data_IF_715982763159
#
_entry.id   IF_715982763159
#
_cell.length_a   1.000
_cell.length_b   1.000
_cell.length_c   1.000
_cell.angle_alpha   90.00
_cell.angle_beta   90.00
_cell.angle_gamma   90.00
#
_symmetry.space_group_name_H-M   'P 1'
#
loop_
_entity.id
_entity.type
_entity.pdbx_description
1 polymer ?
#
# COMPACT_ATOMS: atom_id res chain seq x y z
N UNK A 1 -2.34 14.46 36.67
CA UNK A 1 -1.91 14.60 34.74
C UNK A 1 -1.02 13.54 34.05
N UNK A 2 -1.50 12.21 34.10
CA UNK A 2 -0.85 11.25 33.27
C UNK A 2 -1.03 10.95 32.07
N UNK A 3 0.37 11.62 31.13
CA UNK A 3 0.50 11.38 29.76
C UNK A 3 0.64 10.11 29.33
N UNK A 4 -0.28 9.55 28.65
CA UNK A 4 0.29 7.92 28.10
C UNK A 4 0.64 8.40 26.76
N UNK A 5 1.76 7.98 26.87
CA UNK A 5 2.40 7.93 25.80
C UNK A 5 2.38 6.68 24.66
N UNK A 6 1.77 7.07 23.83
CA UNK A 6 1.61 5.94 22.67
C UNK A 6 2.60 5.76 22.10
N UNK A 7 2.80 4.52 22.32
CA UNK A 7 3.85 3.53 22.03
C UNK A 7 3.38 3.01 20.67
N UNK A 8 4.47 4.19 19.49
CA UNK A 8 4.04 3.50 18.17
C UNK A 8 4.89 2.38 18.16
N UNK A 9 4.66 1.57 17.83
CA UNK A 9 5.22 0.15 17.56
C UNK A 9 5.61 -0.31 16.24
N UNK A 10 6.46 0.15 15.54
CA UNK A 10 6.89 0.18 14.10
C UNK A 10 7.47 -1.15 14.01
N UNK A 11 6.31 -2.08 13.75
CA UNK A 11 6.30 -3.53 13.21
C UNK A 11 6.09 -3.89 11.61
N UNK A 12 8.00 -3.61 11.86
CA UNK A 12 8.74 -4.32 10.33
C UNK A 12 8.32 -5.68 9.69
N UNK A 13 6.93 -5.84 9.71
CA UNK A 13 6.39 -7.33 9.52
C UNK A 13 6.40 -7.12 7.85
N UNK A 14 7.56 -8.08 7.25
CA UNK A 14 7.75 -8.37 5.99
C UNK A 14 7.87 -6.41 5.22
N UNK A 15 7.64 -6.77 3.89
CA UNK A 15 7.96 -6.15 2.96
C UNK A 15 7.09 -4.74 2.80
N UNK A 16 6.63 -4.28 4.11
CA UNK A 16 5.55 -3.08 4.29
C UNK A 16 6.09 -2.13 4.37
N UNK A 17 5.98 -0.86 4.55
CA UNK A 17 6.96 0.15 4.57
C UNK A 17 5.33 0.99 5.19
N UNK A 18 5.44 1.45 6.46
CA UNK A 18 4.20 3.02 6.70
C UNK A 18 5.16 3.94 6.66
N UNK A 19 4.64 5.00 5.50
CA UNK A 19 5.29 6.51 5.40
C UNK A 19 4.60 7.35 5.97
N UNK A 20 5.40 8.18 6.62
CA UNK A 20 5.06 9.40 7.90
C UNK A 20 4.59 10.85 6.28
N UNK A 21 3.78 11.18 7.16
CA UNK A 21 2.53 12.56 6.48
C UNK A 21 1.12 11.95 6.53
N UNK A 22 0.87 10.89 6.60
CA UNK A 22 -0.84 10.61 6.43
C UNK A 22 -1.80 12.12 7.63
N UNK A 23 -2.73 12.09 7.28
CA UNK A 23 -3.56 12.58 7.91
C UNK A 23 -4.37 11.29 8.95
N UNK A 24 -4.40 10.25 9.00
CA UNK A 24 -4.29 9.57 10.05
C UNK A 24 -3.65 8.38 9.68
N UNK A 25 -3.81 7.18 11.26
CA UNK A 25 -2.64 6.20 10.94
C UNK A 25 -4.08 5.23 11.01
N UNK A 26 -3.84 4.23 10.39
CA UNK A 26 -4.52 2.45 10.09
C UNK A 26 -3.91 2.10 11.73
N UNK A 27 -5.27 1.40 12.44
CA UNK A 27 -5.08 0.91 13.69
C UNK A 27 -4.50 -0.93 13.33
N UNK A 28 -4.09 -1.86 13.97
CA UNK A 28 -3.70 -2.97 13.44
C UNK A 28 -4.55 -4.07 12.93
N UNK A 29 -5.45 -3.77 12.99
CA UNK A 29 -6.74 -4.74 11.95
C UNK A 29 -6.96 -3.93 11.27
N UNK A 30 -7.36 -3.30 10.70
CA UNK A 30 -7.68 -2.19 9.59
C UNK A 30 -5.99 -3.23 8.57
N UNK A 31 -5.05 -2.50 9.19
CA UNK A 31 -3.74 -3.09 8.60
C UNK A 31 -3.59 -4.57 8.38
N UNK A 32 -3.66 -5.50 9.27
CA UNK A 32 -4.16 -6.74 9.03
C UNK A 32 -5.38 -7.09 8.03
N UNK A 33 -5.96 -6.73 7.83
CA UNK A 33 -7.36 -6.92 6.93
C UNK A 33 -7.00 -6.44 5.76
N UNK A 34 -6.34 -5.05 5.38
CA UNK A 34 -6.05 -5.08 4.06
C UNK A 34 -4.93 -6.15 3.84
N UNK A 35 -3.62 -6.18 4.18
CA UNK A 35 -2.68 -7.38 4.09
C UNK A 35 -3.21 -9.04 3.49
N UNK A 36 -4.08 -8.85 4.42
CA UNK A 36 -4.85 -11.10 4.29
C UNK A 36 -5.48 -10.48 2.77
N UNK A 37 -5.67 -9.10 2.46
CA UNK A 37 -7.47 -9.29 1.23
C UNK A 37 -6.59 -8.52 -0.10
N UNK A 38 -5.31 -8.31 -0.27
CA UNK A 38 -4.92 -7.24 -1.35
C UNK A 38 -4.74 -8.05 -2.17
N UNK A 39 -3.71 -9.10 -1.93
CA UNK A 39 -3.11 -10.36 -2.79
C UNK A 39 -4.43 -10.72 -3.93
N UNK A 40 -5.68 -11.05 -3.29
CA UNK A 40 -6.58 -11.75 -4.28
C UNK A 40 -7.43 -10.57 -5.11
N UNK A 41 -7.37 -9.47 -4.60
CA UNK A 41 -7.90 -8.49 -5.36
C UNK A 41 -7.16 -8.23 -6.62
N UNK A 42 -5.68 -7.84 -6.62
CA UNK A 42 -4.78 -6.98 -7.42
C UNK A 42 -4.49 -8.89 -8.50
N UNK A 43 -4.59 -9.81 -7.85
CA UNK A 43 -4.26 -10.77 -8.87
C UNK A 43 -5.77 -11.08 -9.75
N UNK A 44 -6.99 -11.02 -9.35
CA UNK A 44 -8.09 -10.86 -9.91
C UNK A 44 -7.87 -9.58 -10.86
N UNK A 45 -7.75 -8.47 -10.83
CA UNK A 45 -7.95 -7.21 -11.61
C UNK A 45 -6.47 -7.14 -12.67
N UNK A 46 -5.36 -7.67 -12.27
CA UNK A 46 -4.49 -8.05 -12.95
C UNK A 46 -4.95 -9.26 -14.52
N UNK A 47 -5.41 -10.28 -13.93
CA UNK A 47 -5.96 -11.07 -14.67
C UNK A 47 -7.12 -10.88 -15.51
N UNK A 48 -8.36 -9.86 -15.35
CA UNK A 48 -9.14 -9.15 -15.92
C UNK A 48 -8.30 -8.20 -16.94
N UNK A 49 -7.35 -7.65 -17.13
CA UNK A 49 -6.59 -6.75 -17.71
C UNK A 49 -5.54 -7.45 -18.73
N UNK A 50 -5.65 -8.91 -18.71
CA UNK A 50 -4.66 -9.71 -19.27
C UNK A 50 -2.90 -9.10 -18.94
N UNK A 51 -3.05 -9.17 -17.23
CA UNK A 51 -1.61 -8.56 -17.12
C UNK A 51 -0.93 -10.03 -16.37
N UNK A 52 0.19 -9.88 -16.47
CA UNK A 52 1.37 -10.88 -15.89
C UNK A 52 2.01 -10.32 -14.74
N UNK A 53 1.27 -10.79 -13.28
CA UNK A 53 1.63 -10.19 -11.92
C UNK A 53 3.85 -11.25 -11.82
N UNK A 54 4.53 -10.18 -11.30
CA UNK A 54 5.44 -10.68 -10.42
C UNK A 54 5.14 -11.52 -9.56
N UNK A 55 6.09 -12.58 -9.02
CA UNK A 55 5.63 -13.68 -7.52
C UNK A 55 5.08 -12.29 -6.93
N UNK A 56 4.21 -12.83 -5.93
CA UNK A 56 3.86 -11.98 -5.08
C UNK A 56 5.00 -12.09 -3.79
N UNK A 57 5.36 -12.63 -3.55
CA UNK A 57 6.86 -12.72 -2.42
C UNK A 57 7.60 -11.25 -2.81
N UNK A 58 8.03 -11.58 -4.16
CA UNK A 58 9.02 -10.19 -4.65
C UNK A 58 8.16 -8.67 -4.33
N UNK A 59 7.12 -8.46 -4.16
CA UNK A 59 6.50 -7.17 -3.88
C UNK A 59 6.75 -6.70 -2.56
N UNK A 60 7.22 -5.55 -2.51
CA UNK A 60 7.32 -4.49 -1.05
C UNK A 60 6.13 -3.37 -1.44
N UNK A 61 5.60 -3.10 -0.47
CA UNK A 61 4.41 -2.46 -0.45
C UNK A 61 5.02 -1.14 0.53
N UNK A 62 4.64 0.23 0.47
CA UNK A 62 4.82 1.46 1.47
C UNK A 62 3.26 1.73 1.46
N UNK A 63 2.16 1.83 2.38
CA UNK A 63 1.65 2.56 2.71
C UNK A 63 0.81 3.23 3.74
N UNK A 64 -0.35 4.84 3.57
CA UNK A 64 -0.34 5.90 4.18
C UNK A 64 -1.64 6.30 4.23
N UNK A 65 -2.09 6.20 5.38
CA UNK A 65 -3.60 6.48 5.60
C UNK A 65 -3.67 8.63 5.57
N UNK A 66 -4.33 8.56 4.74
CA UNK A 66 -5.17 9.52 3.89
C UNK A 66 -6.32 9.96 4.02
N UNK A 67 -6.85 11.32 3.75
CA UNK A 67 -8.23 11.68 3.66
C UNK A 67 -8.40 12.74 3.11
N UNK A 68 -9.65 11.98 2.19
CA UNK A 68 -10.15 13.34 1.13
C UNK A 68 -11.80 14.24 1.86
N UNK A 69 -12.05 14.48 0.79
CA UNK A 69 -14.06 15.16 1.40
C UNK A 69 -14.68 14.45 1.70
N UNK A 70 -13.89 12.70 0.39
CA UNK A 70 -15.06 11.91 0.85
C UNK A 70 -15.12 10.57 1.88
N UNK A 71 -13.68 11.08 2.91
CA UNK A 71 -13.53 10.35 3.92
C UNK A 71 -12.10 10.05 3.92
N UNK A 72 -11.45 8.66 4.95
CA UNK A 72 -10.39 8.38 4.86
C UNK A 72 -10.34 7.35 3.89
N UNK A 73 -9.14 6.88 3.36
CA UNK A 73 -8.73 5.91 3.26
C UNK A 73 -6.84 5.69 2.92
N UNK A 74 -6.30 4.38 2.47
CA UNK A 74 -5.14 4.31 2.85
C UNK A 74 -4.78 3.49 1.64
N UNK A 75 -3.56 5.02 1.13
CA UNK A 75 -2.74 4.75 0.02
C UNK A 75 -1.38 3.65 -0.11
N UNK A 76 -1.70 2.92 -0.84
CA UNK A 76 -0.97 1.84 -1.20
C UNK A 76 -0.01 1.76 -2.18
N UNK A 77 1.49 1.98 -2.30
CA UNK A 77 2.36 1.90 -3.65
C UNK A 77 3.52 0.34 -3.12
N UNK A 78 3.23 -0.41 -4.36
CA UNK A 78 3.88 -1.34 -4.36
C UNK A 78 5.30 -1.08 -5.40
N UNK A 79 6.38 -1.89 -5.13
CA UNK A 79 7.14 -2.29 -6.09
C UNK A 79 7.99 -3.84 -6.00
N UNK A 80 8.44 -4.33 -7.07
CA UNK A 80 8.91 -5.76 -7.42
C UNK A 80 10.26 -5.72 -7.16
N UNK A 81 10.80 -4.87 -7.63
CA UNK A 81 12.46 -4.25 -7.49
C UNK A 81 12.41 -3.59 -6.49
N UNK A 82 14.54 -4.00 -5.81
CA UNK A 82 14.71 -2.77 -4.58
C UNK A 82 14.85 -1.93 -4.78
N UNK A 83 13.78 -0.95 -4.48
CA UNK A 83 13.90 0.73 -4.46
C UNK A 83 15.41 0.86 -3.81
N UNK A 84 14.96 2.41 -4.15
CA UNK A 84 16.37 3.14 -3.48
C UNK A 84 16.09 2.88 -2.02
N UNK A 85 17.39 3.82 -1.37
CA UNK A 85 17.35 3.68 0.09
C UNK A 85 16.81 4.40 0.78
N UNK A 86 16.15 5.50 0.20
CA UNK A 86 14.67 6.22 0.88
C UNK A 86 13.30 5.64 0.61
N UNK A 87 13.05 4.51 0.13
CA UNK A 87 11.63 3.87 0.11
C UNK A 87 11.02 3.47 1.46
N UNK A 88 12.35 3.44 2.58
CA UNK A 88 11.34 3.47 3.88
C UNK A 88 10.82 4.64 4.12
N UNK A 89 11.63 5.48 3.94
CA UNK A 89 11.04 7.31 3.95
C UNK A 89 10.12 7.51 3.59
N UNK A 90 9.83 8.03 1.85
CA UNK A 90 8.94 8.42 0.97
C UNK A 90 8.74 7.38 -0.01
N UNK A 91 7.57 7.96 -0.46
CA UNK A 91 6.84 6.83 -1.70
C UNK A 91 7.95 7.47 -2.89
N UNK A 92 8.09 6.21 -3.40
CA UNK A 92 8.53 6.30 -4.77
C UNK A 92 7.61 5.84 -5.98
N UNK A 93 7.78 6.78 -6.87
CA UNK A 93 6.61 6.74 -7.59
C UNK A 93 7.32 6.42 -9.20
N UNK A 94 7.19 5.44 -10.05
CA UNK A 94 8.09 4.78 -10.82
C UNK A 94 6.92 5.17 -11.96
N UNK A 95 7.08 5.84 -13.15
CA UNK A 95 5.79 6.16 -13.81
C UNK A 95 6.01 5.21 -14.79
N UNK A 96 7.45 4.48 -15.60
CA UNK A 96 7.36 3.22 -16.65
C UNK A 96 8.09 2.05 -15.95
N UNK A 97 7.31 1.00 -15.40
CA UNK A 97 7.77 0.13 -14.74
C UNK A 97 6.85 -1.29 -14.62
N UNK A 98 5.52 -1.48 -15.66
CA UNK A 98 4.48 -2.24 -15.62
C UNK A 98 3.95 -2.79 -14.33
N UNK A 99 3.99 -4.24 -14.53
CA UNK A 99 3.18 -4.24 -13.54
C UNK A 99 4.56 -4.51 -11.99
N UNK A 100 5.03 -4.56 -11.99
CA UNK A 100 6.40 -4.43 -10.70
C UNK A 100 5.93 -3.09 -10.37
N UNK A 101 5.12 -2.60 -10.62
CA UNK A 101 4.97 -1.19 -10.21
C UNK A 101 3.62 -0.87 -9.93
N UNK A 102 2.79 -0.99 -9.04
CA UNK A 102 1.24 -0.35 -9.12
C UNK A 102 0.86 0.31 -7.51
N UNK A 103 -0.11 0.99 -7.88
CA UNK A 103 -0.94 1.93 -6.87
C UNK A 103 -2.25 1.75 -6.64
N UNK A 104 -2.89 1.75 -5.43
CA UNK A 104 -3.90 1.75 -4.60
C UNK A 104 -4.61 2.27 -3.76
N UNK A 105 -6.25 2.74 -3.94
CA UNK A 105 -6.46 3.20 -2.36
C UNK A 105 -7.51 1.77 -2.02
N UNK A 106 -7.52 1.88 -0.73
CA UNK A 106 -8.28 1.17 0.37
C UNK A 106 -9.60 1.67 1.22
N UNK A 107 -10.59 1.60 1.24
CA UNK A 107 -11.29 2.65 2.12
C UNK A 107 -11.94 1.38 3.27
N UNK A 108 -11.29 1.81 4.63
CA UNK A 108 -11.24 1.03 5.72
C UNK A 108 -13.37 0.91 6.32
N UNK A 109 -13.75 1.84 5.82
CA UNK A 109 -15.04 1.52 6.38
C UNK A 109 -15.52 0.81 5.36
N UNK A 110 -16.02 0.42 4.04
CA UNK A 110 -16.70 -0.77 3.31
C UNK A 110 -15.44 -1.39 3.20
N UNK A 111 -14.32 -1.49 3.52
CA UNK A 111 -12.88 -2.77 3.26
C UNK A 111 -13.24 -3.23 2.07
N UNK A 112 -13.13 -1.76 0.96
CA UNK A 112 -12.90 -2.22 -0.53
C UNK A 112 -11.87 -1.37 -0.99
N UNK A 113 -11.28 -2.03 -1.93
CA UNK A 113 -10.26 -1.73 -3.11
C UNK A 113 -10.54 -0.54 -4.04
N UNK A 114 -9.86 0.59 -4.45
CA UNK A 114 -10.03 1.15 -5.86
C UNK A 114 -8.86 1.73 -6.10
N UNK A 115 -9.36 2.39 -7.58
CA UNK A 115 -8.14 3.46 -8.14
C UNK A 115 -6.95 2.03 -8.48
N UNK A 116 -6.71 0.85 -8.65
CA UNK A 116 -5.53 0.00 -9.12
C UNK A 116 -5.24 0.46 -10.72
N UNK A 117 -4.21 1.34 -10.24
CA UNK A 117 -3.40 1.75 -11.66
C UNK A 117 -1.79 1.26 -11.55
N UNK A 118 -1.80 -0.08 -12.51
CA UNK A 118 -0.06 -0.59 -12.54
C UNK A 118 0.52 0.55 -13.55
N UNK A 119 1.33 1.10 -13.34
CA UNK A 119 2.76 2.09 -13.94
C UNK A 119 2.96 1.20 -15.03
N UNK A 120 2.88 2.21 -16.16
CA UNK A 120 2.74 1.82 -17.73
C UNK A 120 3.88 1.05 -18.27
N UNK A 121 4.10 0.10 -19.37
CA UNK A 121 5.19 0.14 -19.70
C UNK A 121 5.45 0.76 -21.35
N UNK A 122 6.70 1.24 -21.77
CA UNK A 122 6.73 2.13 -22.61
C UNK A 122 6.43 1.48 -23.76
#
# INVERSE_FOLDING_TARGET
MGSSLAIVTTFLVGSWFPIAGGTWTPDQDVAAQLRATLQQYVVARASDQHRELQSWSSYSFQYQGRGSADGKFIFINAFCESPDAYAAKRFVQVLDGGTCYFELKYNPKTKTFYDLGFNGVA
#
